data_IF_763075306354
#
_entry.id   IF_763075306354
#
_cell.length_a   1.000
_cell.length_b   1.000
_cell.length_c   1.000
_cell.angle_alpha   90.00
_cell.angle_beta   90.00
_cell.angle_gamma   90.00
#
_symmetry.space_group_name_H-M   'P 1'
#
loop_
_entity.id
_entity.type
_entity.pdbx_description
1 polymer ?
#
# COMPACT_ATOMS: atom_id res chain seq x y z
N UNK A 1 -4.55 7.75 28.43
CA UNK A 1 -4.50 7.52 27.04
C UNK A 1 -4.35 5.98 27.01
N UNK A 2 -5.53 5.14 26.11
CA UNK A 2 -5.66 3.58 26.43
C UNK A 2 -4.64 3.08 25.28
N UNK A 3 -3.83 2.06 26.06
CA UNK A 3 -2.58 1.51 25.22
C UNK A 3 -3.21 0.24 24.64
N UNK A 4 -3.09 0.03 23.25
CA UNK A 4 -3.79 -0.59 22.60
C UNK A 4 -2.28 -1.77 22.10
N UNK A 5 -2.07 -2.84 22.33
CA UNK A 5 -1.18 -3.70 22.44
C UNK A 5 -2.07 -4.80 21.38
N UNK A 6 -0.94 -4.93 20.30
CA UNK A 6 -1.40 -6.44 19.12
C UNK A 6 -0.06 -7.05 19.46
N UNK A 7 -0.01 -8.33 20.16
CA UNK A 7 0.95 -9.25 19.71
C UNK A 7 1.18 -9.92 18.65
N UNK A 8 2.28 -9.49 17.78
CA UNK A 8 2.79 -9.96 16.70
C UNK A 8 4.19 -10.73 17.11
N UNK A 9 4.56 -12.18 16.29
CA UNK A 9 5.71 -12.61 16.80
C UNK A 9 6.76 -11.94 15.48
N UNK A 10 7.68 -11.12 15.90
CA UNK A 10 8.80 -10.61 15.29
C UNK A 10 9.28 -11.21 14.15
N UNK A 11 9.68 -10.74 12.84
CA UNK A 11 10.62 -11.61 12.01
C UNK A 11 11.97 -10.87 11.83
N UNK A 12 12.67 -11.43 11.90
CA UNK A 12 14.42 -10.73 11.55
C UNK A 12 14.31 -10.39 10.08
N UNK A 13 15.05 -9.32 9.71
CA UNK A 13 15.05 -8.77 8.65
C UNK A 13 16.50 -9.23 7.83
N UNK A 14 16.45 -9.87 7.46
CA UNK A 14 17.70 -10.84 6.63
C UNK A 14 18.53 -9.76 6.01
N UNK A 15 17.78 -9.94 4.57
CA UNK A 15 18.71 -9.15 3.38
C UNK A 15 17.95 -7.14 3.09
N UNK A 16 18.58 -6.66 2.61
CA UNK A 16 18.64 -5.22 2.84
C UNK A 16 17.56 -5.04 1.71
N UNK A 17 17.01 -3.71 2.09
CA UNK A 17 15.38 -3.45 1.25
C UNK A 17 13.96 -4.44 1.36
N UNK A 18 13.72 -5.08 2.40
CA UNK A 18 13.14 -6.02 2.92
C UNK A 18 11.78 -5.84 3.88
N UNK A 19 12.09 -4.76 4.54
CA UNK A 19 11.68 -4.13 5.32
C UNK A 19 9.75 -4.47 5.11
N UNK A 20 9.23 -3.86 4.09
CA UNK A 20 7.79 -4.18 4.04
C UNK A 20 7.43 -5.62 3.44
N UNK A 21 8.31 -6.23 3.28
CA UNK A 21 8.30 -7.66 2.68
C UNK A 21 7.92 -8.76 4.35
N UNK A 22 9.18 -8.18 5.19
CA UNK A 22 8.83 -9.08 6.48
C UNK A 22 7.80 -8.35 7.52
N UNK A 23 7.13 -7.48 7.34
CA UNK A 23 6.27 -7.04 8.03
C UNK A 23 4.71 -7.08 7.22
N UNK A 24 4.74 -7.42 5.99
CA UNK A 24 3.51 -8.22 5.47
C UNK A 24 3.48 -9.63 6.19
N UNK A 25 4.51 -10.10 5.90
CA UNK A 25 4.79 -11.68 6.23
C UNK A 25 4.45 -11.62 8.04
N UNK A 26 4.68 -10.57 8.56
CA UNK A 26 4.26 -10.45 10.56
C UNK A 26 2.88 -10.34 10.61
N UNK A 27 2.14 -9.16 9.25
CA UNK A 27 1.27 -9.19 9.45
C UNK A 27 -0.08 -10.00 8.94
N UNK A 28 0.39 -11.29 7.62
CA UNK A 28 -0.38 -12.01 7.55
C UNK A 28 -0.15 -13.12 8.46
N UNK A 29 1.11 -13.27 8.98
CA UNK A 29 1.14 -14.50 9.88
C UNK A 29 -0.33 -14.17 11.23
N UNK A 30 -0.14 -13.18 11.88
CA UNK A 30 -0.68 -12.41 12.92
C UNK A 30 -2.66 -12.84 12.29
N UNK A 31 -3.08 -12.73 11.28
CA UNK A 31 -4.19 -13.26 10.81
C UNK A 31 -4.57 -14.74 10.21
N UNK A 32 -3.30 -15.21 10.50
CA UNK A 32 -3.43 -16.82 10.19
C UNK A 32 -2.93 -16.82 8.74
N UNK A 33 -2.53 -16.39 7.91
CA UNK A 33 -1.62 -16.79 6.94
C UNK A 33 -0.12 -16.92 6.52
N UNK A 34 0.46 -17.96 6.23
CA UNK A 34 1.37 -18.05 6.00
C UNK A 34 2.27 -17.67 4.93
N UNK A 35 2.98 -16.87 4.36
CA UNK A 35 3.28 -16.51 3.13
C UNK A 35 5.21 -16.47 3.05
N UNK A 36 5.81 -16.97 2.57
CA UNK A 36 7.39 -16.99 2.62
C UNK A 36 7.44 -15.32 2.08
N UNK A 37 9.33 -15.11 1.92
CA UNK A 37 9.50 -13.93 1.55
C UNK A 37 9.42 -13.77 -0.17
N UNK A 38 9.76 -15.15 -0.64
CA UNK A 38 9.77 -15.62 -2.35
C UNK A 38 8.20 -15.14 -2.35
N UNK A 39 7.05 -15.58 -2.23
CA UNK A 39 5.79 -15.23 -2.25
C UNK A 39 5.23 -14.02 -2.47
N UNK A 40 6.51 -13.20 -1.82
CA UNK A 40 5.77 -11.58 -1.83
C UNK A 40 6.88 -11.89 -2.56
N UNK A 41 7.96 -11.75 -3.22
CA UNK A 41 8.94 -10.97 -4.09
C UNK A 41 8.27 -11.38 -5.02
N UNK A 42 8.17 -12.38 -5.79
CA UNK A 42 7.75 -13.00 -7.14
C UNK A 42 6.10 -11.88 -7.28
N UNK A 43 5.50 -11.16 -6.85
CA UNK A 43 4.35 -10.86 -6.99
C UNK A 43 4.85 -9.22 -6.88
N UNK A 44 5.41 -8.25 -5.95
CA UNK A 44 5.52 -7.10 -6.10
C UNK A 44 6.66 -7.00 -7.30
N UNK A 45 5.73 -5.55 -7.31
CA UNK A 45 6.96 -4.54 -8.02
C UNK A 45 7.70 -3.46 -7.59
N UNK A 46 9.16 -3.88 -7.32
CA UNK A 46 10.09 -2.92 -6.96
C UNK A 46 10.45 -1.59 -7.47
N UNK A 47 10.76 -0.93 -6.97
CA UNK A 47 11.11 0.62 -7.55
C UNK A 47 12.91 0.18 -7.53
N UNK A 48 13.03 1.15 -8.63
CA UNK A 48 14.93 1.47 -8.87
C UNK A 48 15.70 0.98 -7.53
N UNK A 49 15.51 1.04 -6.71
CA UNK A 49 16.30 1.04 -5.60
C UNK A 49 16.24 0.19 -4.59
N UNK A 50 15.42 -0.71 -5.62
CA UNK A 50 15.04 -2.36 -4.76
C UNK A 50 13.99 -2.28 -3.76
N UNK A 51 12.96 -0.94 -3.54
CA UNK A 51 12.42 -0.79 -2.55
C UNK A 51 10.99 -1.31 -2.55
N UNK A 52 9.79 -1.23 -2.33
CA UNK A 52 8.68 -1.56 -2.14
C UNK A 52 7.56 -0.28 -2.06
N UNK A 53 6.76 -0.37 -3.16
CA UNK A 53 5.56 0.42 -3.20
C UNK A 53 4.80 -0.03 -2.18
N UNK A 54 3.93 1.06 -1.35
CA UNK A 54 3.01 0.87 -0.09
C UNK A 54 1.62 0.17 -1.18
N UNK A 55 1.13 0.63 -2.17
CA UNK A 55 0.27 -0.05 -3.25
C UNK A 55 0.73 -1.67 -3.16
N UNK A 56 1.79 -1.87 -3.84
CA UNK A 56 2.37 -3.30 -3.91
C UNK A 56 1.82 -4.26 -3.30
N UNK A 57 2.24 -3.87 -1.53
CA UNK A 57 1.90 -4.47 -0.76
C UNK A 57 0.50 -4.70 -0.40
N UNK A 58 0.12 -3.67 -0.93
CA UNK A 58 -1.67 -3.87 -0.55
C UNK A 58 -2.51 -4.62 -1.30
N UNK A 59 -1.81 -4.24 -3.03
CA UNK A 59 -2.20 -5.61 -3.92
C UNK A 59 -1.85 -6.98 -3.36
N UNK A 60 -1.24 -7.32 -2.73
CA UNK A 60 -0.52 -8.75 -2.17
C UNK A 60 -1.11 -8.96 -1.25
N UNK A 61 -1.73 -8.17 -0.02
CA UNK A 61 -2.73 -8.53 0.94
C UNK A 61 -4.20 -8.79 0.11
N UNK A 62 -4.40 -7.71 -0.64
CA UNK A 62 -5.87 -7.99 -1.45
C UNK A 62 -5.98 -9.30 -2.12
N UNK A 63 -5.27 -9.74 -2.48
CA UNK A 63 -4.83 -11.10 -3.08
C UNK A 63 -5.10 -12.32 -2.34
N UNK A 64 -4.24 -12.13 -0.78
CA UNK A 64 -4.79 -13.05 -0.01
C UNK A 64 -5.92 -13.31 0.29
N UNK A 65 -6.98 -12.32 -0.01
CA UNK A 65 -8.39 -12.18 0.60
C UNK A 65 -8.50 -11.39 1.72
N UNK A 66 -7.65 -10.20 1.75
CA UNK A 66 -7.92 -9.26 3.02
C UNK A 66 -8.55 -8.10 2.36
N UNK A 67 -9.42 -7.30 3.30
CA UNK A 67 -10.27 -6.18 2.89
C UNK A 67 -8.98 -5.19 2.81
N UNK A 68 -8.82 -4.03 2.55
CA UNK A 68 -7.06 -3.51 2.48
C UNK A 68 -7.46 -1.74 2.07
N UNK A 69 -7.05 -1.10 3.03
CA UNK A 69 -7.60 0.38 2.75
C UNK A 69 -5.97 0.96 2.58
N UNK A 70 -5.59 1.40 1.78
CA UNK A 70 -4.26 2.28 1.43
C UNK A 70 -4.21 3.73 1.51
N UNK A 71 -4.07 4.08 2.60
CA UNK A 71 -4.06 5.18 2.66
C UNK A 71 -2.77 5.94 2.63
N UNK A 72 -2.95 7.20 1.45
CA UNK A 72 -1.22 7.57 1.15
C UNK A 72 -2.01 9.03 0.54
N UNK A 73 -0.63 9.96 0.39
CA UNK A 73 -0.45 11.40 -0.36
C UNK A 73 0.92 11.53 -1.05
N UNK A 74 0.71 11.38 -1.74
CA UNK A 74 2.04 11.94 -3.21
C UNK A 74 1.86 13.21 -3.70
N UNK A 75 2.28 14.51 -3.28
CA UNK A 75 2.49 15.55 -3.56
C UNK A 75 2.96 15.80 -4.88
N UNK A 76 3.90 15.24 -5.77
CA UNK A 76 4.00 14.68 -7.29
C UNK A 76 2.60 14.03 -8.42
N UNK A 77 2.02 13.12 -7.63
CA UNK A 77 0.76 12.90 -8.57
C UNK A 77 -0.48 13.45 -8.05
N UNK A 78 -0.95 14.12 -6.67
CA UNK A 78 -1.84 14.39 -6.25
C UNK A 78 -2.14 15.91 -5.96
N UNK A 79 -3.39 16.65 -6.24
CA UNK A 79 -3.86 17.26 -5.15
C UNK A 79 -5.10 17.42 -4.46
N UNK A 80 -5.31 18.45 -3.70
CA UNK A 80 -6.12 18.36 -2.60
C UNK A 80 -7.72 17.90 -3.03
N UNK A 81 -8.35 18.09 -4.59
CA UNK A 81 -9.57 17.91 -4.87
C UNK A 81 -9.60 16.51 -5.65
N UNK A 82 -8.37 15.57 -5.87
CA UNK A 82 -8.47 14.26 -6.13
C UNK A 82 -9.29 13.32 -5.44
N UNK A 83 -9.06 13.78 -3.81
CA UNK A 83 -9.61 13.04 -2.80
C UNK A 83 -11.15 12.90 -2.80
N UNK A 84 -11.86 13.60 -3.68
CA UNK A 84 -12.62 13.72 -4.00
C UNK A 84 -13.94 12.37 -4.92
N UNK A 85 -12.33 12.60 -5.75
CA UNK A 85 -12.94 11.87 -7.33
C UNK A 85 -13.06 9.99 -7.02
N UNK A 86 -14.14 9.53 -7.53
CA UNK A 86 -14.08 8.00 -7.43
C UNK A 86 -12.86 7.11 -8.11
N UNK A 87 -13.13 5.74 -7.91
CA UNK A 87 -12.01 5.24 -8.48
C UNK A 87 -11.46 5.31 -10.04
N UNK A 88 -12.86 5.33 -10.98
CA UNK A 88 -12.29 5.26 -12.34
C UNK A 88 -11.64 6.96 -12.70
N UNK A 89 -12.83 7.69 -12.14
CA UNK A 89 -11.83 9.33 -12.25
C UNK A 89 -10.25 9.06 -11.79
N UNK A 90 -9.87 8.46 -10.51
CA UNK A 90 -8.87 8.27 -10.34
C UNK A 90 -7.67 7.80 -11.30
N UNK A 91 -8.44 6.66 -11.46
CA UNK A 91 -7.37 5.63 -12.92
C UNK A 91 -7.32 6.68 -14.13
N UNK A 92 -8.37 7.58 -14.41
CA UNK A 92 -8.37 8.54 -15.58
C UNK A 92 -7.71 9.51 -15.27
N UNK A 93 -7.79 10.43 -14.13
CA UNK A 93 -6.66 11.48 -14.30
C UNK A 93 -5.35 10.75 -14.06
N UNK A 94 -4.71 9.51 -13.34
CA UNK A 94 -3.43 9.31 -13.31
C UNK A 94 -2.79 9.00 -14.79
N UNK A 95 -3.79 7.96 -15.59
CA UNK A 95 -3.70 7.31 -17.25
C UNK A 95 -3.10 8.71 -17.73
N UNK A 96 -3.88 9.89 -17.80
CA UNK A 96 -4.07 11.21 -18.30
C UNK A 96 -2.72 11.86 -17.97
N UNK A 97 -2.06 12.02 -16.88
CA UNK A 97 -0.80 12.51 -16.54
C UNK A 97 0.38 12.09 -16.72
N UNK A 98 0.13 10.57 -17.30
CA UNK A 98 1.04 9.89 -17.56
C UNK A 98 1.52 10.43 -18.97
N UNK A 99 0.77 10.90 -20.08
CA UNK A 99 0.88 11.61 -21.21
C UNK A 99 1.29 12.51 -21.42
N UNK A 100 1.56 13.77 -20.01
CA UNK A 100 1.89 15.20 -20.61
C UNK A 100 3.74 15.02 -20.59
N UNK A 101 4.23 16.17 -21.24
CA UNK A 101 5.60 16.10 -21.28
C UNK A 101 6.71 16.50 -20.28
N UNK A 102 5.56 17.10 -19.03
CA UNK A 102 6.19 17.49 -17.85
C UNK A 102 5.99 16.00 -16.61
N UNK A 103 5.44 15.01 -17.04
CA UNK A 103 5.69 13.96 -16.15
C UNK A 103 6.51 13.66 -15.81
N UNK A 104 7.22 13.49 -15.00
CA UNK A 104 8.93 12.57 -14.63
C UNK A 104 8.93 11.46 -15.02
N UNK A 105 9.54 10.77 -15.72
CA UNK A 105 9.71 8.91 -15.84
C UNK A 105 9.97 8.56 -14.45
N UNK A 106 10.62 8.90 -13.17
CA UNK A 106 10.32 8.32 -11.55
C UNK A 106 9.01 8.45 -11.36
N UNK A 107 7.67 8.82 -11.65
CA UNK A 107 6.03 8.58 -11.25
C UNK A 107 5.99 7.43 -11.78
N UNK A 108 6.36 7.30 -13.23
CA UNK A 108 5.49 6.32 -14.08
C UNK A 108 5.31 4.68 -13.27
N UNK A 109 6.29 4.30 -12.68
CA UNK A 109 6.40 2.89 -11.59
C UNK A 109 5.37 3.14 -10.50
N UNK A 110 5.32 4.00 -9.85
CA UNK A 110 4.39 4.04 -8.87
C UNK A 110 3.03 4.52 -9.32
N UNK A 111 2.77 5.40 -10.44
CA UNK A 111 1.62 5.83 -10.88
C UNK A 111 1.26 4.04 -11.27
N UNK A 112 1.63 3.34 -12.16
CA UNK A 112 0.97 2.45 -12.59
C UNK A 112 0.67 1.12 -11.53
N UNK A 113 1.67 1.35 -9.80
CA UNK A 113 1.29 0.63 -8.85
C UNK A 113 0.25 1.35 -8.64
N UNK A 114 -0.35 2.53 -8.10
CA UNK A 114 -1.35 2.99 -7.87
C UNK A 114 -2.52 2.54 -8.54
N UNK A 115 -2.33 2.59 -10.15
CA UNK A 115 -3.84 1.97 -11.11
C UNK A 115 -3.78 0.77 -10.47
N UNK A 116 -2.66 -0.42 -10.75
CA UNK A 116 -3.27 -1.27 -10.41
C UNK A 116 -3.51 -1.63 -9.29
N UNK A 117 -3.43 -0.99 -8.23
CA UNK A 117 -4.01 -1.07 -7.15
C UNK A 117 -5.21 -1.02 -7.00
N UNK A 118 -5.62 0.30 -7.53
CA UNK A 118 -7.05 0.39 -7.73
C UNK A 118 -8.18 -0.57 -8.57
N UNK A 119 -7.48 -0.93 -9.40
CA UNK A 119 -7.68 -1.92 -10.14
C UNK A 119 -8.00 -3.28 -9.81
N UNK A 120 -7.59 -3.56 -8.97
CA UNK A 120 -7.47 -4.67 -8.24
C UNK A 120 -8.17 -5.15 -6.97
N UNK A 121 -9.04 -3.56 -6.64
CA UNK A 121 -9.70 -3.05 -5.69
C UNK A 121 -9.53 -2.99 -3.86
N UNK A 122 -7.99 -2.49 -4.43
CA UNK A 122 -7.38 -1.38 -2.94
C UNK A 122 -8.20 -0.70 -2.40
N UNK A 123 -8.74 -0.29 -1.73
CA UNK A 123 -9.42 1.07 -1.22
C UNK A 123 -8.04 2.16 -0.74
N UNK A 124 -8.03 2.56 -2.24
CA UNK A 124 -6.94 3.76 -2.13
C UNK A 124 -7.29 4.58 -1.90
N UNK A 125 -7.36 5.68 -0.74
CA UNK A 125 -7.47 6.50 0.00
C UNK A 125 -6.35 8.00 -0.13
N UNK A 126 -6.54 9.14 -0.94
CA UNK A 126 -5.68 10.35 -0.80
C UNK A 126 -6.05 11.04 0.64
N UNK A 127 -5.28 10.36 1.67
CA UNK A 127 -5.23 10.81 2.66
C UNK A 127 -3.75 10.92 3.63
N UNK A 128 -3.22 11.70 4.38
CA UNK A 128 -2.33 11.59 5.39
C UNK A 128 -3.11 10.63 6.33
N UNK A 129 -2.25 9.86 6.74
CA UNK A 129 -2.63 8.74 7.90
C UNK A 129 -2.42 9.62 9.34
N UNK A 130 -3.50 9.66 10.22
CA UNK A 130 -3.58 10.48 11.52
C UNK A 130 -3.45 9.66 12.71
N UNK A 131 -3.16 9.96 13.96
CA UNK A 131 -3.14 8.75 14.85
C UNK A 131 -4.55 8.62 14.97
N UNK A 132 -5.55 9.21 15.31
CA UNK A 132 -6.50 9.53 15.56
C UNK A 132 -7.28 7.77 14.14
N UNK A 133 -6.79 8.08 13.16
CA UNK A 133 -7.16 7.05 11.78
C UNK A 133 -6.76 5.78 12.77
N UNK A 134 -5.55 5.83 12.62
CA UNK A 134 -4.54 4.64 13.05
C UNK A 134 -5.24 3.76 14.62
N UNK A 135 -5.50 4.98 15.16
CA UNK A 135 -6.13 3.69 16.31
C UNK A 135 -7.24 3.50 15.87
N UNK A 136 -8.05 3.72 14.86
CA UNK A 136 -9.61 3.61 14.82
C UNK A 136 -9.35 2.49 14.22
N UNK A 137 -8.50 2.20 13.23
CA UNK A 137 -8.43 1.03 12.49
C UNK A 137 -7.38 -0.08 13.54
N UNK A 138 -6.67 0.38 14.31
CA UNK A 138 -6.25 -1.03 15.51
C UNK A 138 -7.21 -1.26 16.53
N UNK A 139 -8.06 -0.37 17.11
CA UNK A 139 -9.09 -0.75 17.36
C UNK A 139 -10.54 -1.65 17.33
N UNK A 140 -10.84 -1.71 15.74
CA UNK A 140 -11.49 -2.69 14.84
C UNK A 140 -10.90 -4.28 14.49
N UNK A 141 -9.65 -3.88 14.91
CA UNK A 141 -8.90 -5.31 14.84
C UNK A 141 -9.34 -6.70 15.81
N UNK A 142 -9.78 -6.04 16.93
CA UNK A 142 -9.45 -6.74 18.38
C UNK A 142 -10.76 -7.47 18.17
N UNK A 143 -12.03 -7.79 17.52
CA UNK A 143 -13.03 -8.63 17.26
C UNK A 143 -13.12 -9.72 16.14
#
# INVERSE_FOLDING_TARGET
>A
MDKILISITPIKQIEPMECSIVCMRMILSFYGTKVSSQDVHDYIVRDLSGGSFNTEIARFAKRKGFNVDCLSYHLGLFDPSDAKLNKDGLIKKLEEQKKHPWFSSDYFLITDSIVNALKDGVNYLIQIPSPEIIKRHLSKKIH
#
